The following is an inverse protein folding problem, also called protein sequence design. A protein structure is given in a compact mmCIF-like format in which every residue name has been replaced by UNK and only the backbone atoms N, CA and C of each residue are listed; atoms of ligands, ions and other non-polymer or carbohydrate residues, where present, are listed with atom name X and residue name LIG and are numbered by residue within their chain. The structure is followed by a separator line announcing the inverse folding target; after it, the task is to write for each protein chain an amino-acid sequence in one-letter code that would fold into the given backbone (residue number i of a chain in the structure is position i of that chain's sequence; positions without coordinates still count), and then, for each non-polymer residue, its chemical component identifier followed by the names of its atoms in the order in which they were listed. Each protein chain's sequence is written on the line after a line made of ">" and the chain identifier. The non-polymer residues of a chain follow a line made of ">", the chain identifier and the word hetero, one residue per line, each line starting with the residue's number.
data_IF_943121130955
#
_entry.id   IF_943121130955
#
_cell.length_a   1.000
_cell.length_b   1.000
_cell.length_c   1.000
_cell.angle_alpha   90.00
_cell.angle_beta   90.00
_cell.angle_gamma   90.00
#
_symmetry.space_group_name_H-M   'P 1'
#
loop_
_entity.id
_entity.type
_entity.pdbx_description
1 polymer ?
#
# COMPACT_ATOMS: atom_id res chain seq x y z
N UNK A 1 4.07 6.23 -33.04
CA UNK A 1 4.78 7.73 -32.16
C UNK A 1 4.39 8.34 -31.10
N UNK A 2 3.29 8.60 -31.39
CA UNK A 2 2.83 9.18 -29.91
C UNK A 2 2.33 8.12 -28.50
N UNK A 3 1.85 6.70 -29.35
CA UNK A 3 1.43 6.03 -28.64
C UNK A 3 2.18 5.34 -27.38
N UNK A 4 3.88 5.13 -28.60
CA UNK A 4 5.07 4.86 -27.43
C UNK A 4 5.77 5.43 -26.44
N UNK A 5 5.16 7.20 -26.80
CA UNK A 5 5.33 7.38 -25.29
C UNK A 5 4.33 7.61 -24.07
N UNK A 6 3.49 7.39 -24.59
CA UNK A 6 2.42 7.14 -23.54
C UNK A 6 2.44 6.21 -22.68
N UNK A 7 3.02 4.83 -23.36
CA UNK A 7 2.42 3.44 -23.18
C UNK A 7 4.16 3.22 -22.07
N UNK A 8 5.26 4.72 -22.15
CA UNK A 8 6.26 4.43 -21.15
C UNK A 8 6.12 5.29 -20.24
N UNK A 9 4.93 6.55 -20.22
CA UNK A 9 4.69 7.47 -19.42
C UNK A 9 3.36 6.78 -18.66
N UNK A 10 2.83 5.63 -19.14
CA UNK A 10 1.30 4.87 -18.34
C UNK A 10 2.28 3.77 -17.00
N UNK A 11 3.52 3.19 -18.02
CA UNK A 11 4.44 2.36 -16.73
C UNK A 11 5.17 2.42 -15.86
N UNK A 12 5.97 4.25 -16.23
CA UNK A 12 6.33 4.77 -14.64
C UNK A 12 5.57 4.98 -14.31
N UNK A 13 4.55 5.74 -14.45
CA UNK A 13 3.07 5.64 -13.30
C UNK A 13 2.89 4.34 -12.27
N UNK A 14 2.85 3.20 -13.10
CA UNK A 14 1.97 2.31 -12.56
C UNK A 14 3.66 1.70 -11.83
N UNK A 15 4.90 1.85 -12.24
CA UNK A 15 6.06 1.37 -11.03
C UNK A 15 6.04 2.43 -10.18
N UNK A 16 5.37 3.17 -10.14
CA UNK A 16 5.75 4.80 -9.29
C UNK A 16 4.17 3.97 -8.00
N UNK A 17 3.37 3.36 -8.86
CA UNK A 17 2.33 3.14 -7.63
C UNK A 17 2.63 1.99 -6.75
N UNK A 18 3.24 0.90 -7.64
CA UNK A 18 3.76 -0.42 -7.12
C UNK A 18 4.81 -0.28 -6.00
N UNK A 19 5.90 0.42 -6.19
CA UNK A 19 7.15 0.62 -5.28
C UNK A 19 6.38 1.67 -4.56
N UNK A 20 5.71 2.67 -4.16
CA UNK A 20 4.60 3.07 -3.42
C UNK A 20 4.38 2.54 -2.10
N UNK A 21 3.54 1.90 -3.31
CA UNK A 21 2.59 0.20 -2.29
C UNK A 21 3.49 -0.72 -1.81
N UNK A 22 4.40 -0.94 -2.12
CA UNK A 22 5.15 -1.68 -1.37
C UNK A 22 6.30 -1.31 -0.50
N UNK A 23 6.23 -0.18 -0.56
CA UNK A 23 7.15 1.04 0.46
C UNK A 23 6.22 1.00 1.84
N UNK A 24 5.05 1.46 0.96
CA UNK A 24 4.24 1.36 2.28
C UNK A 24 3.94 0.38 2.79
N UNK A 25 3.59 -0.76 2.50
CA UNK A 25 3.12 -2.37 2.87
C UNK A 25 4.83 -2.87 3.84
N UNK A 26 5.85 -2.59 3.14
CA UNK A 26 7.15 -2.87 4.27
C UNK A 26 7.50 -1.57 5.29
N UNK A 27 6.97 -0.38 5.19
CA UNK A 27 6.56 0.57 6.01
C UNK A 27 5.96 0.20 7.19
N UNK A 28 4.72 -0.65 7.33
CA UNK A 28 3.61 -0.85 7.74
C UNK A 28 2.44 -0.66 7.42
N UNK A 29 2.20 0.68 6.79
CA UNK A 29 1.52 0.76 6.00
C UNK A 29 0.24 0.00 5.60
N UNK A 30 -0.33 -0.71 6.40
CA UNK A 30 -1.53 -1.82 6.27
C UNK A 30 -2.98 -0.95 5.79
N UNK A 31 -3.71 -1.63 5.54
CA UNK A 31 -5.20 -0.61 4.85
C UNK A 31 -5.90 -0.50 6.77
N UNK A 32 -5.00 -1.34 7.80
CA UNK A 32 -5.40 -0.93 8.87
C UNK A 32 -4.06 0.09 9.40
N UNK A 33 -4.63 1.64 9.16
CA UNK A 33 -3.96 2.49 9.85
C UNK A 33 -3.04 2.34 10.85
N UNK A 34 -3.18 1.20 11.60
CA UNK A 34 -2.54 1.18 12.99
C UNK A 34 -1.33 1.31 12.75
N UNK A 35 -0.20 2.10 12.88
CA UNK A 35 1.02 1.67 12.89
C UNK A 35 1.71 1.10 14.16
N UNK A 36 0.48 0.53 14.69
CA UNK A 36 1.40 -0.20 15.99
C UNK A 36 1.02 -1.67 15.82
N UNK A 37 1.80 -2.75 16.78
CA UNK A 37 1.25 -3.89 17.35
C UNK A 37 -0.45 -3.52 17.90
N UNK A 38 -0.86 -4.89 17.07
CA UNK A 38 -2.28 -5.03 17.47
C UNK A 38 -2.83 -5.13 19.39
N UNK A 39 -2.48 -4.21 20.02
CA UNK A 39 -2.44 -3.57 21.48
C UNK A 39 -3.24 -2.52 21.62
N UNK A 40 -3.66 -1.86 20.34
CA UNK A 40 -3.95 -0.47 20.44
C UNK A 40 -4.64 0.20 19.12
N UNK A 41 -5.34 -1.19 18.49
CA UNK A 41 -5.88 -0.71 16.98
C UNK A 41 -7.62 -0.80 17.53
N UNK A 42 -8.45 0.46 17.52
CA UNK A 42 -9.70 0.07 17.30
C UNK A 42 -10.63 -0.35 16.71
N UNK A 43 -10.00 -1.31 16.16
CA UNK A 43 -10.55 -2.86 15.93
C UNK A 43 -10.10 -3.98 16.26
N UNK A 44 -9.42 -3.71 17.54
CA UNK A 44 -8.39 -5.11 18.39
C UNK A 44 -9.77 -6.11 18.90
N UNK A 45 -10.72 -5.62 19.55
CA UNK A 45 -11.59 -6.80 19.61
C UNK A 45 -12.27 -7.44 18.16
N UNK A 46 -11.98 -7.30 17.33
CA UNK A 46 -12.75 -8.65 16.11
C UNK A 46 -11.59 -9.74 15.69
N UNK A 47 -10.42 -8.71 15.38
CA UNK A 47 -8.80 -9.28 15.06
C UNK A 47 -8.53 -10.61 15.57
N UNK A 48 -8.88 -10.82 17.25
CA UNK A 48 -8.95 -11.83 17.84
C UNK A 48 -10.37 -12.32 18.45
N UNK A 49 -11.09 -12.56 17.85
CA UNK A 49 -12.40 -13.34 18.66
C UNK A 49 -11.70 -15.20 18.27
N UNK A 50 -10.95 -15.21 19.17
CA UNK A 50 -11.39 -16.56 19.70
C UNK A 50 -10.40 -16.80 21.38
#
# INVERSE_FOLDING_TARGET
>A
MATAIISLVLLAIVAGIVTKMVKDKKAGKSSCGCGCGCGSCPMSGECHKN
#
